data_IF_208169942108
#
_entry.id   IF_208169942108
#
_cell.length_a   1.000
_cell.length_b   1.000
_cell.length_c   1.000
_cell.angle_alpha   90.00
_cell.angle_beta   90.00
_cell.angle_gamma   90.00
#
_symmetry.space_group_name_H-M   'P 1'
#
loop_
_entity.id
_entity.type
_entity.pdbx_description
1 polymer ?
#
# COMPACT_ATOMS: atom_id res chain seq x y z
N UNK A 1 -6.87 1.33 -8.54
CA UNK A 1 -6.29 0.72 -7.47
C UNK A 1 -6.31 -0.03 -6.49
N UNK A 2 -6.20 -0.90 -6.40
CA UNK A 2 -6.05 -1.95 -4.87
C UNK A 2 -4.95 -1.52 -3.77
N UNK A 3 -5.25 -1.15 -2.66
CA UNK A 3 -3.96 -0.80 -1.70
C UNK A 3 -4.32 -1.77 -0.71
N UNK A 4 -3.30 -2.19 -0.11
CA UNK A 4 -3.04 -2.72 0.93
C UNK A 4 -2.30 -2.25 1.79
N UNK A 5 -3.21 -2.16 3.42
CA UNK A 5 -2.68 -1.28 4.78
C UNK A 5 -2.08 -2.15 5.65
N UNK A 6 -1.25 -1.79 6.20
CA UNK A 6 -0.96 -2.38 7.55
C UNK A 6 -2.28 -2.09 8.41
N UNK A 7 -2.27 -2.98 9.37
CA UNK A 7 -3.40 -2.63 9.88
C UNK A 7 -3.07 -1.95 11.08
N UNK A 8 -2.14 -1.18 11.44
CA UNK A 8 -1.35 -0.18 12.42
C UNK A 8 -1.51 1.49 11.79
N UNK A 9 -1.83 1.15 10.84
CA UNK A 9 -2.25 2.59 9.88
C UNK A 9 -3.58 2.84 9.22
N UNK A 10 -4.43 2.88 10.76
CA UNK A 10 -5.94 2.84 9.71
C UNK A 10 -6.01 4.64 9.94
N UNK A 11 -5.48 5.36 10.17
CA UNK A 11 -5.75 7.00 10.03
C UNK A 11 -5.89 6.97 8.27
N UNK A 12 -4.23 6.47 7.65
CA UNK A 12 -3.70 6.03 6.75
C UNK A 12 -5.58 5.59 5.24
N UNK A 13 -5.44 4.23 5.78
CA UNK A 13 -6.65 3.61 5.33
C UNK A 13 -7.92 3.94 5.25
N UNK A 14 -8.21 5.08 6.07
CA UNK A 14 -9.58 5.47 6.21
C UNK A 14 -9.53 7.05 5.07
N UNK A 15 -8.51 7.75 4.97
CA UNK A 15 -7.75 8.86 4.29
C UNK A 15 -8.09 8.12 2.72
N UNK A 16 -7.43 7.31 2.80
CA UNK A 16 -7.15 6.47 0.80
C UNK A 16 -8.66 5.96 0.55
N UNK A 17 -9.77 5.55 1.49
CA UNK A 17 -10.79 4.92 0.78
C UNK A 17 -12.06 6.27 0.76
N UNK A 18 -11.64 7.64 1.80
CA UNK A 18 -12.30 8.60 1.80
C UNK A 18 -11.70 9.35 -0.25
N UNK A 19 -10.64 8.99 -0.48
CA UNK A 19 -9.86 9.76 -1.93
C UNK A 19 -10.54 8.46 -2.63
N UNK A 20 -11.15 8.34 -2.73
CA UNK A 20 -11.47 6.86 -3.31
C UNK A 20 -10.95 5.06 -3.97
N UNK A 21 -9.72 5.14 -3.02
CA UNK A 21 -8.94 3.98 -3.09
C UNK A 21 -9.93 2.96 -2.36
N UNK A 22 -9.54 1.55 -3.45
CA UNK A 22 -9.74 -0.10 -3.07
C UNK A 22 -8.69 -0.18 -1.87
N UNK A 23 -9.34 -0.08 -0.32
CA UNK A 23 -8.38 -0.64 0.73
C UNK A 23 -9.01 -1.94 1.25
N UNK A 24 -7.51 -2.86 1.32
CA UNK A 24 -7.92 -3.76 1.61
C UNK A 24 -6.95 -4.16 2.79
N UNK A 25 -7.39 -5.44 4.20
CA UNK A 25 -6.58 -5.79 5.15
C UNK A 25 -5.93 -6.95 4.76
N UNK A 26 -6.06 -7.36 3.58
CA UNK A 26 -5.18 -9.07 3.69
C UNK A 26 -5.25 -9.10 2.09
N UNK A 27 -3.78 -9.86 1.93
CA UNK A 27 -3.47 -10.53 0.50
C UNK A 27 -3.88 -11.87 0.50
N UNK A 28 -4.94 -12.95 1.03
CA UNK A 28 -5.12 -13.79 0.88
C UNK A 28 -6.09 -14.25 -0.32
N UNK A 29 -6.95 -13.14 -0.81
CA UNK A 29 -7.64 -13.54 -2.39
C UNK A 29 -7.57 -12.34 -3.56
N UNK A 30 -7.11 -11.23 -2.73
CA UNK A 30 -7.04 -9.71 -4.00
C UNK A 30 -5.46 -9.51 -4.46
N UNK A 31 -5.26 -9.16 -5.72
CA UNK A 31 -4.21 -8.56 -6.07
C UNK A 31 -3.98 -7.54 -5.62
N UNK A 32 -2.86 -6.73 -4.96
CA UNK A 32 -2.85 -5.80 -4.69
C UNK A 32 -1.66 -4.82 -5.29
N UNK A 33 -2.01 -3.75 -5.65
CA UNK A 33 -1.02 -2.52 -6.75
C UNK A 33 -0.01 -1.98 -5.95
N UNK A 34 -0.18 -1.44 -4.94
CA UNK A 34 0.45 -1.06 -3.46
C UNK A 34 0.07 -1.80 -2.30
N UNK A 35 1.09 -1.84 -1.29
CA UNK A 35 1.11 -2.20 0.33
C UNK A 35 1.62 -0.87 0.81
N UNK A 36 0.75 -0.35 2.04
CA UNK A 36 1.35 0.93 2.68
C UNK A 36 2.01 0.03 4.31
N UNK A 37 2.94 0.15 4.39
CA UNK A 37 3.19 -0.45 5.49
C UNK A 37 4.65 0.76 6.54
N UNK A 38 4.59 0.71 8.13
CA UNK A 38 5.58 0.77 8.60
C UNK A 38 6.87 0.09 8.70
N UNK A 39 7.92 0.41 7.60
CA UNK A 39 9.42 -0.39 7.96
C UNK A 39 9.74 -0.76 9.33
N UNK A 40 9.97 0.35 9.83
CA UNK A 40 10.49 0.62 11.25
C UNK A 40 10.34 -0.58 12.33
N UNK A 41 8.41 -1.07 12.14
CA UNK A 41 8.05 -1.12 13.23
C UNK A 41 7.51 -2.69 12.72
N UNK A 42 8.47 -3.52 11.64
CA UNK A 42 7.97 -4.55 10.86
C UNK A 42 6.80 -4.90 10.58
N UNK A 43 6.34 -3.78 9.85
CA UNK A 43 4.96 -3.92 9.38
C UNK A 43 4.89 -4.92 8.06
N UNK A 44 6.02 -4.94 7.49
CA UNK A 44 5.97 -5.83 6.09
C UNK A 44 5.79 -7.25 6.57
N UNK A 45 6.02 -7.81 7.77
CA UNK A 45 6.33 -8.59 8.33
C UNK A 45 5.11 -9.33 8.81
N UNK A 46 4.26 -7.84 9.64
CA UNK A 46 2.71 -8.11 10.20
C UNK A 46 1.77 -8.05 9.32
N UNK A 47 1.93 -7.50 7.89
CA UNK A 47 0.91 -8.11 6.74
C UNK A 47 0.87 -9.15 6.59
N UNK A 48 1.48 -10.53 6.88
CA UNK A 48 1.48 -11.75 6.32
C UNK A 48 1.94 -11.98 5.09
N UNK A 49 2.51 -11.54 4.70
CA UNK A 49 3.11 -11.68 3.48
C UNK A 49 3.58 -13.16 2.61
N UNK A 50 2.50 -14.19 3.49
CA UNK A 50 3.18 -15.35 2.88
C UNK A 50 3.20 -16.08 2.21
N UNK A 51 3.38 -15.41 0.71
CA UNK A 51 4.18 -15.40 -1.01
C UNK A 51 3.66 -14.72 -2.06
N UNK A 52 2.44 -13.46 -1.26
CA UNK A 52 2.12 -12.61 -2.40
C UNK A 52 2.89 -11.33 -3.06
N UNK A 53 3.84 -11.07 -2.36
CA UNK A 53 4.81 -10.21 -3.36
C UNK A 53 5.60 -10.63 -4.28
N UNK A 54 5.53 -11.88 -4.45
CA UNK A 54 6.00 -12.79 -6.14
C UNK A 54 5.43 -12.30 -7.33
N UNK A 55 4.35 -11.43 -7.07
CA UNK A 55 4.24 -10.62 -8.30
C UNK A 55 4.95 -9.46 -8.76
N UNK A 56 5.53 -9.37 -9.83
CA UNK A 56 6.26 -8.73 -10.45
C UNK A 56 4.97 -7.18 -10.61
N UNK A 57 5.86 -6.12 -10.07
CA UNK A 57 5.08 -4.93 -9.91
C UNK A 57 3.99 -5.06 -8.57
N UNK A 58 3.86 -4.78 -7.33
CA UNK A 58 3.26 -4.76 -6.92
C UNK A 58 4.58 -3.43 -5.99
N UNK A 59 3.81 -2.26 -5.42
CA UNK A 59 4.93 -1.16 -4.95
C UNK A 59 4.96 -1.31 -3.29
N UNK A 60 6.17 -1.47 -2.88
CA UNK A 60 5.99 -0.63 -1.21
C UNK A 60 5.84 0.44 -1.17
N UNK A 61 5.24 1.15 0.21
CA UNK A 61 5.57 2.69 0.64
C UNK A 61 5.91 2.06 1.71
N UNK A 62 6.64 2.94 2.19
CA UNK A 62 6.94 3.63 3.74
C UNK A 62 6.14 4.58 4.26
N UNK A 63 5.20 4.41 5.11
CA UNK A 63 4.56 5.44 5.33
C UNK A 63 5.03 6.05 7.08
N UNK A 64 6.32 5.19 7.81
CA UNK A 64 6.41 5.58 8.90
C UNK A 64 6.92 6.78 9.12
N UNK A 65 7.60 7.92 7.92
CA UNK A 65 7.63 9.19 7.76
C UNK A 65 7.30 10.13 6.65
N UNK A 66 6.21 9.29 6.02
CA UNK A 66 5.36 9.99 4.74
C UNK A 66 4.07 10.46 5.35
N UNK A 67 3.46 11.92 4.91
CA UNK A 67 2.23 11.88 4.68
C UNK A 67 1.16 11.65 4.10
N UNK A 68 -0.12 11.77 3.74
CA UNK A 68 -1.04 11.14 3.18
C UNK A 68 -1.05 11.28 1.90
N UNK A 69 -1.05 12.80 1.88
CA UNK A 69 -0.49 13.14 0.39
C UNK A 69 0.60 13.12 -0.07
N UNK A 70 1.87 12.80 0.57
CA UNK A 70 3.19 12.11 0.03
C UNK A 70 2.81 10.59 -0.56
N UNK A 71 1.62 9.83 0.19
CA UNK A 71 1.20 8.50 -0.24
C UNK A 71 0.67 8.71 -1.57
N UNK A 72 0.25 9.10 -1.72
CA UNK A 72 -1.12 9.51 -2.48
C UNK A 72 -0.27 10.30 -4.10
N UNK A 73 1.04 10.74 -3.69
CA UNK A 73 1.69 11.34 -4.91
C UNK A 73 2.18 10.33 -5.30
N UNK A 74 3.05 9.04 -4.58
CA UNK A 74 3.64 7.79 -4.89
C UNK A 74 2.58 7.13 -5.71
N UNK A 75 1.08 7.14 -5.45
CA UNK A 75 0.33 5.81 -5.47
C UNK A 75 -0.14 6.14 -7.20
N UNK A 76 0.05 7.96 -7.44
CA UNK A 76 -0.21 8.49 -8.67
C UNK A 76 0.27 8.11 -9.10
N UNK A 77 1.37 8.41 -8.99
CA UNK A 77 3.22 8.85 -10.42
C UNK A 77 3.55 7.23 -10.87
N UNK A 78 3.01 5.70 -10.06
CA UNK A 78 3.31 4.72 -10.45
C UNK A 78 2.27 4.01 -11.89
N UNK A 79 1.27 5.00 -11.60
CA UNK A 79 0.32 5.37 -12.76
C UNK A 79 1.05 5.78 -14.03
N UNK A 80 1.74 6.83 -13.94
CA UNK A 80 2.47 7.71 -14.75
C UNK A 80 3.48 6.93 -15.58
N UNK A 81 4.05 6.16 -14.82
CA UNK A 81 5.65 5.88 -15.46
C UNK A 81 5.51 4.88 -16.62
N UNK A 82 3.95 4.09 -17.05
CA UNK A 82 4.08 3.58 -18.15
C UNK A 82 3.95 4.57 -19.61
N UNK A 83 4.97 5.55 -19.38
CA UNK A 83 5.34 5.83 -20.71
C UNK A 83 6.76 5.43 -21.18
N UNK A 84 6.84 4.94 -22.23
CA UNK A 84 7.71 4.47 -22.84
C UNK A 84 8.73 3.03 -22.40
#
# INVERSE_FOLDING_TARGET
>A
MTVCVSEELEYIREELKKRGYKVIDTLENDSCDAVICNLKDGGLLKLSMKNTINRDGTLIVDAGSKSIDEIEYILNNRTYNSIF
#
